data_IF_125212007760
#
_entry.id   IF_125212007760
#
_cell.length_a   1.000
_cell.length_b   1.000
_cell.length_c   1.000
_cell.angle_alpha   90.00
_cell.angle_beta   90.00
_cell.angle_gamma   90.00
#
_symmetry.space_group_name_H-M   'P 1'
#
loop_
_entity.id
_entity.type
_entity.pdbx_description
1 polymer ?
#
# COMPACT_ATOMS: atom_id res chain seq x y z
N UNK A 1 3.68 -6.09 -19.11
CA UNK A 1 4.83 -5.41 -18.13
C UNK A 1 4.02 -4.96 -16.43
N UNK A 2 3.22 -4.07 -16.36
CA UNK A 2 3.23 -3.56 -15.12
C UNK A 2 2.70 -4.88 -14.26
N UNK A 3 1.81 -6.04 -14.96
CA UNK A 3 1.26 -7.12 -14.62
C UNK A 3 2.53 -7.89 -14.18
N UNK A 4 3.28 -8.06 -14.97
CA UNK A 4 4.65 -8.77 -14.78
C UNK A 4 4.90 -8.87 -13.06
N UNK A 5 5.64 -7.31 -13.29
CA UNK A 5 5.61 -6.51 -11.97
C UNK A 5 5.13 -6.98 -11.06
N UNK A 6 3.35 -6.47 -11.02
CA UNK A 6 2.68 -7.37 -9.71
C UNK A 6 2.65 -8.29 -9.51
N UNK A 7 2.92 -9.53 -10.15
CA UNK A 7 2.03 -10.71 -10.55
C UNK A 7 3.15 -11.68 -10.54
N UNK A 8 4.31 -11.58 -10.74
CA UNK A 8 5.66 -12.42 -10.41
C UNK A 8 6.07 -12.48 -9.17
N UNK A 9 5.64 -11.97 -8.10
CA UNK A 9 5.96 -12.29 -6.80
C UNK A 9 4.87 -13.47 -6.06
N UNK A 10 3.40 -13.03 -6.85
CA UNK A 10 2.73 -13.89 -6.53
C UNK A 10 2.65 -15.31 -6.81
N UNK A 11 3.28 -15.19 -8.03
CA UNK A 11 3.19 -16.47 -8.87
C UNK A 11 4.75 -17.57 -7.46
N UNK A 12 5.27 -16.74 -7.23
CA UNK A 12 6.52 -16.96 -6.28
C UNK A 12 6.09 -17.45 -5.08
N UNK A 13 5.10 -17.11 -4.49
CA UNK A 13 4.63 -16.88 -2.69
C UNK A 13 4.00 -18.48 -3.41
N UNK A 14 2.88 -18.61 -4.59
CA UNK A 14 1.91 -19.64 -4.32
C UNK A 14 3.50 -20.92 -4.92
N UNK A 15 4.59 -21.19 -5.64
CA UNK A 15 5.81 -21.81 -5.50
C UNK A 15 6.04 -22.38 -4.31
N UNK A 16 6.42 -21.23 -3.35
CA UNK A 16 6.63 -21.09 -1.61
C UNK A 16 5.97 -22.15 -1.15
N UNK A 17 4.71 -21.48 -1.30
CA UNK A 17 3.60 -22.36 -0.41
C UNK A 17 3.35 -23.52 -0.79
N UNK A 18 2.99 -23.92 -1.94
CA UNK A 18 3.04 -25.27 -2.56
C UNK A 18 4.16 -26.21 -2.08
N UNK A 19 5.77 -25.99 -2.22
CA UNK A 19 6.93 -26.74 -1.55
C UNK A 19 6.37 -27.87 -0.96
N UNK A 20 6.74 -29.17 -0.90
CA UNK A 20 6.94 -30.07 -0.03
C UNK A 20 8.09 -30.17 1.12
N UNK A 21 7.71 -29.99 2.31
CA UNK A 21 8.46 -29.85 3.77
C UNK A 21 9.94 -29.92 3.19
N UNK A 22 10.49 -30.96 2.85
CA UNK A 22 11.69 -31.34 2.56
C UNK A 22 12.19 -30.75 1.46
N UNK A 23 12.03 -30.15 0.98
CA UNK A 23 12.38 -28.75 0.19
C UNK A 23 11.81 -27.26 0.80
N UNK A 24 11.58 -27.00 2.02
CA UNK A 24 11.47 -25.76 2.95
C UNK A 24 12.66 -24.60 2.38
N UNK A 25 13.98 -25.21 3.21
CA UNK A 25 15.05 -24.34 2.30
C UNK A 25 15.00 -23.92 0.84
N UNK A 26 14.80 -24.37 0.27
CA UNK A 26 14.42 -24.04 -1.19
C UNK A 26 13.57 -22.45 -1.54
N UNK A 27 12.67 -22.55 -0.33
CA UNK A 27 11.87 -21.03 -0.68
C UNK A 27 13.06 -19.99 -0.80
N UNK A 28 13.85 -20.11 -0.31
CA UNK A 28 14.54 -18.71 -0.05
C UNK A 28 15.14 -18.11 -1.59
N UNK A 29 15.64 -19.27 -2.05
CA UNK A 29 16.21 -19.30 -3.39
C UNK A 29 15.17 -18.86 -4.36
N UNK A 30 14.26 -19.30 -3.90
CA UNK A 30 12.76 -19.01 -5.13
C UNK A 30 12.52 -17.32 -4.75
N UNK A 31 12.45 -16.70 -3.67
CA UNK A 31 11.97 -15.43 -2.98
C UNK A 31 13.43 -14.43 -3.75
N UNK A 32 14.65 -15.03 -3.23
CA UNK A 32 15.65 -14.31 -3.90
C UNK A 32 15.64 -14.37 -5.25
N UNK A 33 15.22 -15.27 -6.17
CA UNK A 33 15.54 -15.11 -7.83
C UNK A 33 14.17 -14.00 -7.98
N UNK A 34 12.87 -14.09 -7.14
CA UNK A 34 11.48 -13.68 -7.67
C UNK A 34 11.83 -12.20 -7.62
N UNK A 35 12.33 -11.88 -6.46
CA UNK A 35 12.42 -10.18 -5.78
C UNK A 35 13.56 -9.85 -6.42
N UNK A 36 14.33 -10.17 -6.75
CA UNK A 36 15.57 -9.67 -7.88
C UNK A 36 15.29 -9.55 -9.52
N UNK A 37 14.67 -10.56 -10.00
CA UNK A 37 13.91 -10.54 -11.38
C UNK A 37 13.11 -9.62 -11.72
N UNK A 38 11.90 -9.14 -10.54
CA UNK A 38 11.43 -7.77 -10.07
C UNK A 38 12.09 -6.43 -9.95
N UNK A 39 12.74 -6.49 -9.16
CA UNK A 39 13.20 -5.29 -9.68
C UNK A 39 14.36 -5.39 -10.44
N UNK A 40 14.68 -6.40 -11.04
CA UNK A 40 15.55 -5.72 -12.61
C UNK A 40 14.55 -5.70 -13.43
N UNK A 41 13.20 -6.06 -13.57
CA UNK A 41 12.24 -5.11 -14.32
C UNK A 41 11.97 -3.48 -13.71
N UNK A 42 11.58 -3.58 -12.89
CA UNK A 42 11.63 -2.19 -12.36
C UNK A 42 13.17 -0.58 -12.72
N UNK A 43 13.40 -1.37 -12.46
CA UNK A 43 15.22 -0.64 -12.91
C UNK A 43 14.85 -0.75 -14.58
N UNK A 44 15.07 -1.65 -15.37
CA UNK A 44 14.88 -1.60 -16.58
C UNK A 44 13.45 -0.59 -17.45
N UNK A 45 12.49 -0.92 -16.16
CA UNK A 45 11.30 0.16 -16.02
C UNK A 45 11.67 1.79 -16.02
N UNK A 46 12.14 1.97 -15.02
CA UNK A 46 12.51 3.37 -14.71
C UNK A 46 14.03 4.20 -15.61
N UNK A 47 14.24 3.08 -16.27
CA UNK A 47 15.41 3.57 -17.51
C UNK A 47 14.53 3.88 -18.65
N UNK A 48 13.72 3.09 -19.03
CA UNK A 48 12.54 3.69 -19.86
C UNK A 48 11.68 5.09 -19.87
N UNK A 49 11.27 5.12 -18.64
CA UNK A 49 10.52 6.51 -18.14
C UNK A 49 11.09 7.78 -18.69
N UNK A 50 10.25 8.11 -19.26
CA UNK A 50 10.46 10.04 -19.57
C UNK A 50 9.72 11.16 -18.93
N UNK A 51 10.42 11.50 -17.93
CA UNK A 51 9.97 12.41 -17.25
C UNK A 51 9.43 13.78 -17.97
N UNK A 52 8.13 14.09 -17.07
CA UNK A 52 6.79 14.84 -17.98
C UNK A 52 5.97 14.01 -18.91
N UNK A 53 6.16 12.98 -19.47
CA UNK A 53 5.07 12.22 -20.29
C UNK A 53 4.00 12.31 -19.54
N UNK A 54 3.68 12.39 -18.15
CA UNK A 54 2.40 11.83 -17.80
C UNK A 54 2.35 10.10 -17.26
N UNK A 55 1.44 9.88 -17.33
CA UNK A 55 0.86 8.61 -17.18
C UNK A 55 1.36 7.54 -18.29
N UNK A 56 2.17 6.43 -17.96
CA UNK A 56 3.27 5.68 -18.93
C UNK A 56 3.01 4.05 -18.39
N UNK A 57 3.81 3.37 -19.09
CA UNK A 57 3.47 2.02 -19.23
C UNK A 57 1.99 1.13 -18.62
N UNK A 58 0.75 2.23 -19.28
CA UNK A 58 -0.32 1.80 -18.74
C UNK A 58 -1.17 0.44 -19.97
N UNK A 59 -1.50 -0.32 -18.78
CA UNK A 59 -2.07 -1.82 -19.20
C UNK A 59 -3.50 -1.26 -18.98
N UNK A 60 -4.69 -1.59 -19.75
CA UNK A 60 -6.26 -1.11 -19.43
C UNK A 60 -7.16 -2.08 -20.19
N UNK A 61 -7.63 -3.18 -19.26
CA UNK A 61 -8.59 -3.95 -19.81
C UNK A 61 -10.16 -4.03 -19.01
N UNK A 62 -11.22 -3.79 -20.04
CA UNK A 62 -12.16 -4.07 -19.22
C UNK A 62 -12.50 -5.54 -17.76
N UNK A 63 -12.74 -5.52 -16.79
CA UNK A 63 -12.74 -6.59 -15.99
C UNK A 63 -13.99 -7.16 -15.50
N UNK A 64 -15.19 -6.05 -15.29
CA UNK A 64 -16.39 -5.96 -15.57
C UNK A 64 -17.11 -5.15 -15.33
N UNK A 65 -17.41 -4.84 -16.86
CA UNK A 65 -18.27 -3.93 -17.93
C UNK A 65 -18.98 -3.32 -17.14
N UNK A 66 -19.89 -4.48 -16.55
CA UNK A 66 -21.62 -3.75 -16.30
C UNK A 66 -21.87 -2.67 -15.19
N UNK A 67 -20.30 -2.46 -14.51
CA UNK A 67 -20.44 -2.08 -13.37
C UNK A 67 -18.80 -1.07 -13.61
N UNK A 68 -18.41 -0.66 -14.62
CA UNK A 68 -17.56 -0.23 -14.92
C UNK A 68 -16.09 -0.33 -13.96
N UNK A 69 -16.06 -1.28 -13.66
CA UNK A 69 -14.38 -2.10 -13.07
C UNK A 69 -13.51 -2.26 -14.38
N UNK A 70 -12.70 -1.71 -14.39
CA UNK A 70 -11.62 -1.63 -15.38
C UNK A 70 -10.09 -2.27 -14.31
N UNK A 71 -9.63 -3.17 -15.29
CA UNK A 71 -8.17 -3.44 -14.96
C UNK A 71 -7.22 -2.24 -15.31
N UNK A 72 -6.75 -1.47 -14.73
CA UNK A 72 -6.64 -0.22 -14.93
C UNK A 72 -5.04 0.03 -14.30
N UNK A 73 -3.74 -0.53 -14.72
CA UNK A 73 -2.30 0.07 -14.19
C UNK A 73 -2.01 0.97 -15.29
N UNK A 74 -1.20 1.36 -14.59
CA UNK A 74 -0.22 2.81 -14.97
C UNK A 74 1.44 3.33 -13.99
N UNK A 75 1.98 3.78 -14.33
CA UNK A 75 3.11 4.57 -13.55
C UNK A 75 3.53 5.77 -14.18
N UNK A 76 3.36 6.97 -13.29
CA UNK A 76 3.78 7.98 -13.16
C UNK A 76 5.04 8.49 -12.36
N UNK A 77 5.58 10.16 -12.45
CA UNK A 77 6.27 10.73 -11.61
C UNK A 77 6.06 10.57 -10.21
N UNK A 78 4.89 9.98 -9.32
CA UNK A 78 4.85 9.64 -8.20
C UNK A 78 5.02 8.59 -7.62
N UNK A 79 4.21 7.39 -8.90
CA UNK A 79 4.41 5.80 -8.63
C UNK A 79 5.40 5.47 -8.75
N UNK A 80 6.87 5.76 -9.90
CA UNK A 80 7.69 5.24 -10.32
C UNK A 80 8.50 5.03 -9.22
N UNK A 81 8.92 6.32 -7.77
CA UNK A 81 9.59 6.08 -6.73
C UNK A 81 9.27 5.12 -6.03
N UNK A 82 7.78 4.50 -5.98
CA UNK A 82 7.51 4.33 -5.01
C UNK A 82 7.43 2.76 -5.53
N UNK A 83 6.83 2.23 -6.55
CA UNK A 83 7.63 0.80 -7.14
C UNK A 83 8.93 0.32 -6.68
N UNK A 84 10.02 1.64 -7.16
CA UNK A 84 11.44 1.28 -7.06
C UNK A 84 11.43 0.75 -5.28
N UNK A 85 10.97 1.82 -4.59
CA UNK A 85 11.29 1.74 -3.02
C UNK A 85 10.69 0.21 -2.49
N UNK A 86 9.67 -0.17 -3.83
CA UNK A 86 8.96 -1.23 -3.04
C UNK A 86 9.65 -2.62 -3.40
N UNK A 87 10.51 -2.52 -4.51
CA UNK A 87 11.16 -3.52 -5.14
C UNK A 87 12.65 -3.57 -4.34
N UNK A 88 13.07 -2.62 -4.14
CA UNK A 88 14.31 -2.48 -3.38
C UNK A 88 14.10 -2.71 -2.06
N UNK A 89 13.14 -2.93 -1.60
CA UNK A 89 12.99 -2.95 -0.09
C UNK A 89 12.75 -4.64 0.67
N UNK A 90 11.82 -4.51 -0.67
CA UNK A 90 11.36 -5.86 -0.89
C UNK A 90 13.02 -7.28 -0.98
N UNK A 91 13.51 -6.86 -2.22
CA UNK A 91 14.99 -7.82 -2.25
C UNK A 91 15.94 -7.46 -0.66
N UNK A 92 15.91 -6.44 -0.59
CA UNK A 92 16.95 -6.60 1.07
C UNK A 92 16.33 -7.31 1.88
N UNK A 93 14.61 -7.01 2.07
CA UNK A 93 14.04 -7.93 3.57
C UNK A 93 14.09 -9.26 3.13
N UNK A 94 14.20 -9.69 2.10
CA UNK A 94 14.31 -11.15 1.29
C UNK A 94 15.81 -11.43 1.71
N UNK A 95 16.82 -10.58 1.25
CA UNK A 95 18.33 -11.07 1.74
C UNK A 95 18.30 -11.27 2.78
N UNK A 96 17.79 -10.16 3.27
CA UNK A 96 17.84 -10.19 5.58
C UNK A 96 17.52 -11.34 5.99
N UNK A 97 16.82 -12.16 5.39
CA UNK A 97 15.67 -13.33 6.17
C UNK A 97 16.81 -14.29 5.39
N UNK A 98 17.65 -14.45 4.85
CA UNK A 98 18.32 -15.46 4.45
C UNK A 98 18.47 -17.29 5.13
N UNK A 99 18.99 -16.22 6.74
CA UNK A 99 18.95 -17.20 7.87
C UNK A 99 17.67 -17.59 8.26
N UNK A 100 16.23 -17.67 8.14
CA UNK A 100 14.71 -17.59 8.55
C UNK A 100 14.60 -19.54 8.65
N UNK A 101 14.88 -19.96 9.46
CA UNK A 101 14.92 -21.47 9.42
C UNK A 101 12.72 -22.17 9.75
N UNK A 102 12.76 -20.68 10.77
CA UNK A 102 11.05 -21.18 11.19
C UNK A 102 10.43 -21.19 10.31
N UNK A 103 9.52 -21.77 9.83
CA UNK A 103 8.69 -22.04 8.55
C UNK A 103 9.14 -21.42 7.43
N UNK A 104 9.51 -21.24 6.89
CA UNK A 104 10.16 -20.51 5.52
C UNK A 104 9.52 -20.81 4.55
N UNK A 105 9.23 -21.63 3.94
CA UNK A 105 7.95 -21.49 3.12
C UNK A 105 6.42 -20.89 3.39
N UNK A 106 6.57 -20.66 4.43
CA UNK A 106 5.24 -19.82 4.84
C UNK A 106 6.14 -17.96 4.96
N UNK A 107 7.20 -17.52 5.44
CA UNK A 107 7.70 -16.65 6.02
C UNK A 107 7.95 -15.85 4.61
N UNK A 108 8.90 -16.86 3.08
CA UNK A 108 8.89 -16.10 1.92
C UNK A 108 7.52 -16.07 1.35
N UNK A 109 6.49 -17.03 1.66
CA UNK A 109 5.06 -16.88 0.99
C UNK A 109 4.97 -14.77 1.53
N UNK A 110 4.82 -15.29 2.89
CA UNK A 110 3.64 -13.46 3.17
C UNK A 110 4.46 -12.69 2.47
N UNK A 111 5.56 -12.49 2.53
CA UNK A 111 6.86 -11.53 1.95
C UNK A 111 6.64 -11.10 0.98
N UNK A 112 6.49 -11.93 -0.52
CA UNK A 112 6.44 -12.14 -1.72
C UNK A 112 4.54 -11.71 -2.06
N UNK A 113 3.55 -12.03 -1.14
CA UNK A 113 1.99 -11.56 -0.96
C UNK A 113 2.34 -10.32 -0.84
N UNK A 114 3.04 -9.92 0.22
CA UNK A 114 3.27 -8.54 0.55
C UNK A 114 3.70 -7.47 -0.15
N UNK A 115 4.36 -8.15 -1.09
CA UNK A 115 5.43 -7.28 -2.53
C UNK A 115 4.00 -7.00 -3.63
N UNK A 116 3.29 -8.25 -3.95
CA UNK A 116 2.32 -8.13 -4.49
C UNK A 116 0.98 -6.70 -4.54
N UNK A 117 0.83 -6.30 -2.93
CA UNK A 117 -0.08 -5.44 -2.84
C UNK A 117 0.55 -4.47 -2.52
N UNK A 118 2.19 -4.50 -2.34
CA UNK A 118 2.71 -3.16 -2.05
C UNK A 118 2.85 -2.38 -3.74
N UNK A 119 3.47 -3.61 -4.82
CA UNK A 119 3.59 -2.53 -5.83
C UNK A 119 2.29 -2.67 -6.70
N UNK A 120 0.83 -3.30 -6.65
CA UNK A 120 -0.25 -3.11 -6.99
C UNK A 120 -1.00 -1.77 -6.45
N UNK A 121 -0.68 -1.33 -5.28
CA UNK A 121 -1.29 -0.19 -4.97
C UNK A 121 -0.57 1.10 -6.01
N UNK A 122 0.38 0.80 -6.26
CA UNK A 122 1.30 2.04 -6.34
C UNK A 122 1.22 2.40 -8.02
N UNK A 123 0.69 1.00 -8.90
CA UNK A 123 0.48 1.21 -10.03
C UNK A 123 -0.83 1.11 -10.37
N UNK A 124 -1.96 1.08 -9.56
CA UNK A 124 -3.45 0.61 -9.79
C UNK A 124 -4.02 2.23 -9.99
N UNK A 125 -4.73 2.49 -11.32
CA UNK A 125 -5.84 3.27 -12.13
C UNK A 125 -7.20 3.38 -11.39
N UNK A 126 -7.47 2.18 -10.90
CA UNK A 126 -8.93 1.85 -11.01
C UNK A 126 -9.26 1.63 -9.51
N UNK A 127 -10.01 2.19 -8.91
CA UNK A 127 -10.21 2.38 -7.55
C UNK A 127 -10.47 0.62 -6.53
N UNK A 128 -11.43 -0.08 -7.33
CA UNK A 128 -11.26 -1.40 -7.17
C UNK A 128 -9.75 -2.46 -6.75
N UNK A 129 -9.04 -1.71 -8.29
CA UNK A 129 -7.92 -3.02 -8.06
C UNK A 129 -7.28 -2.17 -6.76
N UNK A 130 -7.28 -0.78 -6.68
CA UNK A 130 -6.29 -0.16 -5.52
C UNK A 130 -6.65 -0.51 -4.40
N UNK A 131 -8.12 -0.65 -4.15
CA UNK A 131 -8.51 -1.10 -2.41
C UNK A 131 -8.46 -2.37 -2.53
N UNK A 132 -8.20 -3.60 -3.65
CA UNK A 132 -7.68 -4.85 -3.43
C UNK A 132 -6.84 -5.08 -3.05
N UNK A 133 -5.76 -3.95 -3.53
CA UNK A 133 -4.29 -4.33 -3.49
C UNK A 133 -4.10 -3.75 -2.00
N UNK A 134 -4.53 -2.56 -1.75
CA UNK A 134 -4.29 -2.14 -0.23
C UNK A 134 -4.65 -3.14 0.51
N UNK A 135 -5.83 -3.86 0.69
CA UNK A 135 -6.31 -4.68 1.45
C UNK A 135 -5.51 -5.95 1.40
N UNK A 136 -5.45 -6.24 0.60
CA UNK A 136 -3.80 -7.34 0.40
C UNK A 136 -3.01 -7.29 1.43
N UNK A 137 -2.40 -5.89 1.88
CA UNK A 137 -1.12 -5.81 2.28
C UNK A 137 -1.27 -6.20 3.45
N UNK A 138 -2.99 -6.05 4.28
CA UNK A 138 -3.27 -6.71 5.88
C UNK A 138 -2.87 -7.77 6.33
N UNK A 139 -3.14 -8.70 5.10
CA UNK A 139 -3.54 -10.42 5.16
C UNK A 139 -1.69 -10.69 5.57
N UNK A 140 -0.65 -10.34 4.79
CA UNK A 140 0.87 -11.09 4.93
C UNK A 140 1.16 -10.44 6.31
N UNK A 141 1.30 -8.98 6.68
CA UNK A 141 1.73 -8.45 7.31
C UNK A 141 0.99 -9.05 9.22
N UNK A 142 0.09 -9.26 8.53
CA UNK A 142 -0.99 -9.79 9.48
C UNK A 142 0.32 -10.77 10.56
N UNK A 143 0.34 -11.84 9.40
CA UNK A 143 1.10 -13.07 9.88
C UNK A 143 2.34 -13.00 10.15
N UNK A 144 3.28 -11.93 9.04
CA UNK A 144 4.39 -11.78 9.18
C UNK A 144 4.41 -11.32 10.98
N UNK A 145 3.35 -10.52 11.71
CA UNK A 145 3.67 -10.20 13.28
C UNK A 145 3.42 -10.92 14.08
N UNK A 146 2.23 -11.98 13.56
CA UNK A 146 1.39 -12.80 14.77
C UNK A 146 2.46 -14.31 14.51
N UNK A 147 2.84 -14.54 13.94
CA UNK A 147 3.61 -15.96 13.49
C UNK A 147 5.20 -15.36 14.27
N UNK A 148 6.13 -14.87 13.53
CA UNK A 148 7.48 -14.34 13.61
C UNK A 148 7.95 -13.31 15.33
N UNK A 149 6.49 -12.69 15.23
CA UNK A 149 7.02 -11.16 16.40
C UNK A 149 7.78 -11.85 17.38
N UNK A 150 7.69 -10.74 18.30
CA UNK A 150 7.77 -10.72 19.78
C UNK A 150 7.14 -11.12 20.45
N UNK A 151 7.42 -11.03 22.13
CA UNK A 151 6.28 -11.47 22.61
C UNK A 151 4.80 -11.14 22.80
N UNK A 152 4.41 -9.76 22.16
CA UNK A 152 2.99 -9.69 22.09
C UNK A 152 2.13 -9.07 20.86
N UNK A 153 2.97 -10.40 20.17
CA UNK A 153 2.94 -10.00 18.84
C UNK A 153 1.39 -10.40 18.49
N UNK A 154 0.92 -11.06 19.27
CA UNK A 154 -1.04 -11.07 18.58
C UNK A 154 -1.74 -10.19 18.92
N UNK A 155 -1.27 -9.21 20.12
CA UNK A 155 -1.64 -8.23 20.43
C UNK A 155 -1.62 -6.88 19.45
N UNK A 156 -0.34 -6.96 19.12
CA UNK A 156 0.04 -6.07 17.88
C UNK A 156 -0.77 -6.40 16.48
N UNK A 157 -0.41 -7.27 16.14
CA UNK A 157 -1.08 -8.09 14.96
C UNK A 157 -2.23 -7.65 14.75
N UNK A 158 -3.34 -8.30 15.87
CA UNK A 158 -4.92 -7.39 15.82
C UNK A 158 -4.82 -6.17 15.60
N UNK A 159 -4.29 -5.41 17.09
CA UNK A 159 -4.28 -4.37 16.75
C UNK A 159 -3.91 -3.25 15.32
N UNK A 160 -3.20 -4.04 14.71
CA UNK A 160 -2.53 -3.12 13.32
C UNK A 160 -3.46 -3.41 12.65
N UNK A 161 -4.16 -4.47 12.46
CA UNK A 161 -5.03 -5.51 11.29
C UNK A 161 -6.78 -4.25 11.42
N UNK A 162 -7.14 -4.27 13.03
CA UNK A 162 -8.25 -3.67 12.93
C UNK A 162 -8.12 -1.88 13.02
N UNK A 163 -7.06 -1.18 13.33
CA UNK A 163 -6.64 -0.22 13.46
C UNK A 163 -6.99 -0.06 11.23
N UNK A 164 -5.95 -0.57 11.04
CA UNK A 164 -5.85 -0.36 9.34
C UNK A 164 -7.24 -0.52 8.35
N UNK A 165 -7.55 -1.67 8.77
CA UNK A 165 -9.24 -2.33 8.80
C UNK A 165 -9.99 -1.13 8.60
N UNK A 166 -10.28 -0.65 9.93
CA UNK A 166 -11.82 0.45 10.18
C UNK A 166 -11.39 1.34 8.96
N UNK A 167 -10.08 2.15 9.01
CA UNK A 167 -10.06 3.09 7.93
C UNK A 167 -10.52 2.63 6.75
N UNK A 168 -9.75 1.61 6.17
CA UNK A 168 -10.14 1.37 4.71
C UNK A 168 -11.52 1.61 4.37
N UNK A 169 -12.31 0.32 5.63
CA UNK A 169 -13.88 0.47 5.76
C UNK A 169 -14.26 1.45 5.29
N UNK A 170 -14.27 2.61 5.82
CA UNK A 170 -14.45 4.45 5.43
C UNK A 170 -14.12 4.56 4.33
N UNK A 171 -12.80 4.43 3.81
CA UNK A 171 -12.73 4.84 2.15
C UNK A 171 -13.52 4.18 1.37
N UNK A 172 -13.38 3.04 1.72
CA UNK A 172 -14.54 2.06 0.52
C UNK A 172 -16.23 2.73 0.64
N UNK A 173 -16.25 3.11 1.85
CA UNK A 173 -17.63 4.23 1.36
C UNK A 173 -17.39 5.92 0.75
N UNK A 174 -16.55 6.13 0.85
CA UNK A 174 -15.68 7.42 -0.06
C UNK A 174 -15.91 6.95 -1.32
N UNK A 175 -15.48 5.53 -1.63
CA UNK A 175 -14.99 4.90 -3.14
C UNK A 175 -16.66 4.54 -3.71
N UNK A 176 -17.57 4.05 -2.93
CA UNK A 176 -19.10 4.15 -3.56
C UNK A 176 -19.52 5.55 -3.87
N UNK A 177 -19.54 5.90 -2.99
CA UNK A 177 -19.62 7.47 -2.68
C UNK A 177 -19.59 8.38 -4.58
N UNK A 178 -18.24 8.41 -4.58
CA UNK A 178 -17.83 8.46 -5.88
C UNK A 178 -18.43 7.74 -7.05
N UNK A 179 -18.35 6.44 -6.87
CA UNK A 179 -19.21 5.67 -7.56
C UNK A 179 -20.35 6.25 -8.67
N UNK A 180 -20.89 6.03 -7.05
CA UNK A 180 -22.73 6.62 -7.38
C UNK A 180 -22.89 7.63 -7.98
N UNK A 181 -21.67 8.65 -7.46
CA UNK A 181 -22.16 10.29 -7.98
C UNK A 181 -21.54 10.32 -9.93
N UNK A 182 -20.44 9.18 -10.00
CA UNK A 182 -19.78 9.45 -12.11
C UNK A 182 -19.57 8.52 -12.33
N UNK A 183 -20.42 7.16 -11.83
CA UNK A 183 -20.47 5.87 -12.57
C UNK A 183 -19.51 5.58 -13.06
N UNK A 184 -18.28 5.61 -12.38
CA UNK A 184 -16.70 5.23 -13.16
C UNK A 184 -15.93 4.82 -11.97
N UNK A 185 -14.87 3.41 -12.11
CA UNK A 185 -13.98 3.52 -10.50
C UNK A 185 -12.50 4.33 -11.40
N UNK A 186 -12.41 4.54 -12.22
CA UNK A 186 -11.40 5.33 -12.94
C UNK A 186 -11.13 6.14 -12.49
N UNK A 187 -9.94 6.37 -11.54
CA UNK A 187 -9.31 7.51 -10.69
C UNK A 187 -8.87 8.75 -11.68
N UNK A 188 -8.57 8.15 -12.91
CA UNK A 188 -8.22 9.81 -13.55
C UNK A 188 -9.11 10.01 -13.79
N UNK A 189 -10.48 9.19 -14.80
CA UNK A 189 -11.53 10.24 -14.66
C UNK A 189 -11.79 11.09 -14.13
N UNK A 190 -12.31 10.47 -12.24
CA UNK A 190 -12.90 10.89 -11.45
C UNK A 190 -11.84 11.98 -11.23
N UNK A 191 -10.44 12.14 -11.27
CA UNK A 191 -9.38 13.73 -10.82
C UNK A 191 -10.11 14.60 -12.22
N UNK A 192 -10.15 13.96 -13.48
CA UNK A 192 -10.97 15.15 -14.01
C UNK A 192 -11.78 16.10 -14.05
N UNK A 193 -13.18 15.06 -13.79
CA UNK A 193 -14.17 15.53 -13.14
C UNK A 193 -14.48 16.33 -11.82
N UNK A 194 -13.76 16.01 -10.88
CA UNK A 194 -12.92 16.91 -9.75
C UNK A 194 -12.69 17.68 -10.00
N UNK A 195 -11.50 18.53 -10.45
CA UNK A 195 -11.01 19.53 -11.10
C UNK A 195 -12.35 20.33 -11.94
N UNK A 196 -12.95 19.90 -12.84
CA UNK A 196 -14.21 20.26 -13.58
C UNK A 196 -15.29 20.90 -12.66
N UNK A 197 -14.82 20.70 -11.08
CA UNK A 197 -16.44 20.97 -10.32
C UNK A 197 -17.50 20.35 -9.83
N UNK A 198 -17.34 19.02 -10.60
CA UNK A 198 -18.41 17.80 -10.41
C UNK A 198 -19.03 17.85 -8.98
N UNK A 199 -17.61 17.98 -7.88
CA UNK A 199 -17.77 17.08 -6.67
C UNK A 199 -17.26 18.11 -6.15
N UNK A 200 -18.31 18.73 -5.19
CA UNK A 200 -18.32 20.01 -4.27
C UNK A 200 -19.48 19.90 -2.74
N UNK A 201 -19.25 20.94 -2.28
CA UNK A 201 -19.89 21.36 -1.15
C UNK A 201 -19.75 19.96 0.62
N UNK A 202 -21.50 19.77 0.05
CA UNK A 202 -21.08 18.94 1.73
C UNK A 202 -20.57 17.18 1.28
N UNK A 203 -21.51 16.84 -0.18
CA UNK A 203 -20.98 15.90 -0.69
C UNK A 203 -19.35 15.38 -0.55
N UNK A 204 -18.47 16.74 -1.32
CA UNK A 204 -17.10 16.52 -1.46
C UNK A 204 -16.08 16.69 -0.59
N UNK A 205 -16.78 17.37 1.02
CA UNK A 205 -16.60 16.80 2.16
C UNK A 205 -16.58 15.80 2.85
N UNK A 206 -17.52 15.23 2.33
CA UNK A 206 -17.85 13.96 3.56
C UNK A 206 -16.99 12.71 3.02
N UNK A 207 -16.73 12.54 1.60
CA UNK A 207 -15.75 11.92 1.01
C UNK A 207 -14.36 12.09 0.87
N UNK A 208 -14.74 13.57 1.17
CA UNK A 208 -12.68 13.79 1.44
C UNK A 208 -12.39 13.48 3.00
N UNK A 209 -13.61 13.25 3.80
CA UNK A 209 -13.10 12.81 5.20
C UNK A 209 -13.20 11.42 5.33
N UNK A 210 -13.90 10.33 4.41
CA UNK A 210 -13.89 9.07 4.09
C UNK A 210 -12.38 8.43 3.75
N UNK A 211 -11.83 9.75 2.92
CA UNK A 211 -10.85 8.81 2.60
C UNK A 211 -9.20 9.55 3.20
N UNK A 212 -9.86 10.20 3.83
CA UNK A 212 -9.04 11.44 5.11
C UNK A 212 -8.59 10.61 6.37
N UNK A 213 -9.58 10.17 6.83
CA UNK A 213 -9.44 8.79 7.70
C UNK A 213 -8.56 7.44 7.28
N UNK A 214 -9.09 7.08 6.35
CA UNK A 214 -8.24 5.74 5.54
C UNK A 214 -7.20 6.31 5.18
N UNK A 215 -6.39 7.25 4.67
CA UNK A 215 -5.25 7.17 4.55
C UNK A 215 -4.68 7.95 6.10
N UNK A 216 -5.21 8.97 6.77
CA UNK A 216 -4.39 9.22 7.95
C UNK A 216 -4.09 7.95 8.91
N UNK A 217 -5.06 6.96 8.97
CA UNK A 217 -4.51 5.84 9.87
C UNK A 217 -3.41 5.34 9.33
N UNK A 218 -3.27 4.88 7.83
CA UNK A 218 -2.01 4.74 7.40
C UNK A 218 -0.73 5.44 7.29
N UNK A 219 -1.12 6.52 7.32
CA UNK A 219 -0.01 7.60 7.89
C UNK A 219 0.47 7.40 8.88
N UNK A 220 0.20 7.28 9.77
CA UNK A 220 0.11 7.13 11.42
C UNK A 220 -0.21 8.80 11.65
N UNK A 221 -1.20 9.27 11.29
CA UNK A 221 -2.00 10.82 11.91
C UNK A 221 -1.95 11.10 13.09
N UNK A 222 -1.45 11.59 13.91
CA UNK A 222 -2.57 12.03 15.58
C UNK A 222 -3.32 12.19 15.37
N UNK A 223 -4.63 11.74 15.83
CA UNK A 223 -4.44 10.82 17.17
C UNK A 223 -4.25 8.87 16.93
N UNK A 224 -4.66 9.16 15.33
CA UNK A 224 -4.43 7.21 14.84
C UNK A 224 -3.29 6.55 14.66
N UNK A 225 -2.60 7.07 15.54
CA UNK A 225 -0.88 6.51 15.09
C UNK A 225 -0.97 5.47 16.21
N UNK A 226 -1.24 5.19 17.16
CA UNK A 226 -1.04 4.36 18.08
C UNK A 226 -0.79 2.18 17.67
N UNK A 227 -1.37 2.18 16.82
CA UNK A 227 -1.12 1.00 16.52
C UNK A 227 0.67 0.85 15.77
N UNK A 228 0.95 1.75 15.61
CA UNK A 228 2.59 2.04 14.54
C UNK A 228 3.34 1.48 15.63
N UNK A 229 3.55 2.00 17.18
CA UNK A 229 4.92 2.00 17.96
C UNK A 229 4.59 -0.03 17.92
N UNK A 230 3.59 -0.27 18.33
CA UNK A 230 3.28 -1.58 18.67
C UNK A 230 3.51 -2.85 17.30
N UNK A 231 3.55 -2.38 16.38
CA UNK A 231 3.57 -3.47 15.14
C UNK A 231 5.04 -3.30 15.10
N UNK A 232 5.43 -2.00 15.02
CA UNK A 232 6.97 -1.80 15.10
C UNK A 232 7.88 -2.77 15.72
N UNK A 233 7.70 -2.43 17.61
CA UNK A 233 8.39 -3.15 18.08
C UNK A 233 7.96 -4.87 18.11
N UNK A 234 6.81 -5.19 17.53
CA UNK A 234 6.78 -6.65 17.87
C UNK A 234 7.32 -7.52 16.32
N UNK A 235 7.20 -6.51 15.33
CA UNK A 235 7.22 -7.19 14.51
C UNK A 235 8.80 -7.59 13.78
N UNK A 236 9.01 -8.59 13.19
CA UNK A 236 10.48 -9.40 12.90
C UNK A 236 11.32 -7.89 11.98
N UNK A 237 12.38 -7.81 12.21
CA UNK A 237 13.14 -6.77 11.80
C UNK A 237 12.96 -6.64 10.09
N UNK A 238 13.33 -8.01 9.23
CA UNK A 238 12.42 -7.58 7.73
C UNK A 238 10.87 -7.12 7.30
N UNK A 239 10.55 -8.00 8.52
CA UNK A 239 9.25 -6.90 8.11
C UNK A 239 8.74 -5.74 8.61
N UNK A 240 9.19 -5.32 9.72
CA UNK A 240 9.09 -3.98 10.24
C UNK A 240 9.90 -3.06 9.47
N UNK A 241 10.99 -3.11 8.67
CA UNK A 241 11.51 -2.36 7.33
C UNK A 241 10.73 -2.11 6.29
N UNK A 242 10.08 -3.40 5.74
CA UNK A 242 8.47 -3.00 4.59
C UNK A 242 7.75 -2.25 5.31
N UNK A 243 7.53 -2.53 6.17
CA UNK A 243 6.16 -1.55 7.28
C UNK A 243 6.88 -0.34 7.11
N UNK A 244 8.14 -0.03 7.42
CA UNK A 244 8.14 1.51 7.64
C UNK A 244 8.63 1.87 6.15
N UNK A 245 9.68 1.34 5.55
CA UNK A 245 9.50 1.83 4.44
C UNK A 245 8.88 1.92 2.96
N UNK A 246 7.90 1.22 3.53
CA UNK A 246 6.69 0.75 2.00
C UNK A 246 5.31 1.01 2.76
N UNK A 247 4.62 0.16 3.47
CA UNK A 247 3.44 0.16 3.96
C UNK A 247 3.09 1.48 4.33
N UNK A 248 3.48 2.75 5.16
CA UNK A 248 3.06 3.83 5.66
C UNK A 248 3.08 5.14 4.24
N UNK A 249 3.92 4.55 2.96
CA UNK A 249 3.66 5.52 2.25
C UNK A 249 2.50 5.70 1.25
N UNK A 250 1.68 4.20 1.54
CA UNK A 250 0.81 4.18 0.66
C UNK A 250 -0.36 5.15 1.29
N UNK A 251 -0.34 5.56 2.29
CA UNK A 251 -0.93 6.66 2.73
C UNK A 251 -0.59 7.97 2.43
N UNK A 252 0.17 7.99 2.51
CA UNK A 252 0.90 9.85 1.59
C UNK A 252 0.25 9.68 0.35
N UNK A 253 0.58 8.24 -0.66
CA UNK A 253 0.57 8.21 -1.98
C UNK A 253 -1.17 8.11 -2.11
N UNK A 254 -1.96 7.94 -1.18
CA UNK A 254 -3.77 7.90 -1.08
C UNK A 254 -3.36 8.79 -1.34
N UNK A 255 -3.02 9.84 -0.04
CA UNK A 255 -3.80 11.98 -0.36
C UNK A 255 -3.09 12.41 -1.83
N UNK A 256 -2.16 11.98 -1.91
CA UNK A 256 -1.76 12.48 -3.37
C UNK A 256 -2.32 12.19 -4.86
N UNK A 257 -2.92 11.06 -5.25
CA UNK A 257 -3.32 10.24 -6.26
C UNK A 257 -4.34 10.44 -6.15
N UNK A 258 -5.20 10.62 -4.97
CA UNK A 258 -6.62 10.56 -4.40
C UNK A 258 -6.99 11.44 -4.05
N UNK A 259 -6.90 12.03 -2.62
CA UNK A 259 -7.63 12.96 -2.12
C UNK A 259 -7.19 14.49 -2.83
N UNK A 260 -6.27 14.89 -3.19
CA UNK A 260 -5.81 16.01 -3.68
C UNK A 260 -6.20 16.60 -4.89
N UNK A 261 -6.05 15.13 -5.91
CA UNK A 261 -6.82 15.79 -7.62
C UNK A 261 -8.20 15.51 -8.01
N UNK A 262 -9.04 14.21 -7.02
CA UNK A 262 -10.41 14.45 -7.00
C UNK A 262 -11.13 15.28 -6.68
N UNK A 263 -10.78 15.47 -5.46
CA UNK A 263 -11.53 16.67 -4.08
C UNK A 263 -10.55 17.54 -3.76
N UNK A 264 -10.25 18.55 -5.10
CA UNK A 264 -9.55 19.54 -4.65
C UNK A 264 -10.17 20.87 -4.08
N UNK A 265 -11.62 20.75 -3.89
CA UNK A 265 -12.13 21.87 -2.83
C UNK A 265 -12.05 21.84 -1.28
N UNK A 266 -12.40 20.14 -1.32
CA UNK A 266 -12.55 19.98 -0.13
C UNK A 266 -10.78 19.99 0.47
N UNK A 267 -10.14 19.69 -0.63
CA UNK A 267 -8.67 19.68 0.34
C UNK A 267 -8.00 21.05 0.67
N UNK A 268 -8.52 21.80 0.03
CA UNK A 268 -7.96 23.04 0.03
C UNK A 268 -8.55 23.83 1.30
N UNK A 269 -10.12 23.44 1.34
CA UNK A 269 -10.91 24.12 2.73
C UNK A 269 -10.17 23.66 3.76
N UNK A 270 -10.10 22.18 3.82
CA UNK A 270 -9.57 21.30 5.17
C UNK A 270 -7.95 21.63 4.84
N UNK A 271 -7.41 22.15 4.96
CA UNK A 271 -5.78 22.36 4.42
C UNK A 271 -5.02 23.13 5.84
N UNK A 272 -5.77 23.28 6.50
CA UNK A 272 -5.21 24.24 7.89
C UNK A 272 -5.96 23.44 8.70
N UNK A 273 -6.57 22.07 8.76
CA UNK A 273 -6.72 20.86 9.56
C UNK A 273 -5.61 19.81 9.38
N UNK A 274 -5.49 19.28 8.24
CA UNK A 274 -4.26 18.06 7.77
C UNK A 274 -2.67 19.14 8.40
N UNK A 275 -2.84 20.89 7.74
CA UNK A 275 -1.06 20.89 8.40
C UNK A 275 -1.19 21.09 10.12
N UNK A 276 -2.20 21.69 10.74
CA UNK A 276 -2.07 21.32 12.24
C UNK A 276 -1.83 20.00 12.88
N UNK A 277 -2.44 18.99 12.42
CA UNK A 277 -2.58 17.43 12.40
C UNK A 277 -1.09 16.99 12.32
N UNK A 278 -0.74 17.80 11.15
CA UNK A 278 1.04 17.25 10.81
C UNK A 278 1.64 17.78 11.67
N UNK A 279 1.60 19.08 12.35
CA UNK A 279 2.75 20.23 13.48
C UNK A 279 2.12 18.60 14.69
N UNK A 280 1.05 18.63 14.90
CA UNK A 280 1.14 17.65 16.23
C UNK A 280 1.67 16.27 15.86
N UNK A 281 1.66 16.09 14.89
CA UNK A 281 2.11 14.23 14.75
C UNK A 281 3.84 15.03 14.79
N UNK A 282 4.45 15.60 14.54
CA UNK A 282 5.75 15.78 14.16
C UNK A 282 6.18 16.14 15.60
N UNK A 283 5.60 17.11 16.42
CA UNK A 283 6.10 17.52 17.91
C UNK A 283 5.70 16.31 19.04
N UNK A 284 4.51 15.19 18.99
CA UNK A 284 4.07 14.54 19.65
C UNK A 284 4.77 13.34 19.51
N UNK A 285 5.53 12.69 18.19
CA UNK A 285 5.68 11.72 17.97
C UNK A 285 7.35 11.74 18.54
N UNK A 286 7.93 13.16 18.35
CA UNK A 286 9.12 13.34 18.85
C UNK A 286 9.11 13.30 20.29
N UNK A 287 8.29 13.57 21.54
CA UNK A 287 8.02 13.87 22.68
C UNK A 287 7.59 12.38 23.25
N UNK A 288 7.07 11.64 22.55
CA UNK A 288 6.60 10.18 22.84
C UNK A 288 8.03 9.49 22.78
N UNK A 289 8.77 9.76 21.72
CA UNK A 289 10.27 8.75 21.31
C UNK A 289 11.05 9.50 22.77
N UNK A 290 11.37 10.85 23.01
CA UNK A 290 12.29 11.27 23.91
C UNK A 290 12.05 10.02 25.09
N UNK A 291 10.42 10.11 25.65
CA UNK A 291 10.19 9.13 26.99
C UNK A 291 10.46 7.47 26.83
N UNK A 292 10.45 6.94 25.55
CA UNK A 292 10.56 5.58 24.89
C UNK A 292 12.21 4.90 25.70
N UNK A 293 12.00 3.88 26.60
CA UNK A 293 13.05 3.21 26.89
C UNK A 293 13.16 1.75 26.78
#
# INVERSE_FOLDING_TARGET
MLSIIVFLPLAAAALCALLPKSAAGFAKWIAVAATAVDFGLICWLTSQYRPGGGMQFTEKFAWVPQVGIEYHLGVDGISLPMLFLSGLMTLIAVLASLKMDRQPKFWFAMVLLLQVGMNGVFVALDFVLFYVFWELVLVPMYFLIAQWGGERREYAAIKFFLYTLLGSVLMLVGIIALYLAAHTFNMRELAVLGAQGKFTGAFATWVFLAFFVGFAVKVPVWPLHTWLPDAHVEAPTAASVLLAAVLLKMGTYGFLRVSLPILPDAWADWRWLIATLAVISILYGALVAFAQT
#
